data_IF_797745559592
#
_entry.id   IF_797745559592
#
_cell.length_a   1.000
_cell.length_b   1.000
_cell.length_c   1.000
_cell.angle_alpha   90.00
_cell.angle_beta   90.00
_cell.angle_gamma   90.00
#
_symmetry.space_group_name_H-M   'P 1'
#
loop_
_entity.id
_entity.type
_entity.pdbx_description
1 polymer ?
#
# COMPACT_ATOMS: atom_id res chain seq x y z
N UNK A 1 -5.18 -16.67 23.40
CA UNK A 1 -5.06 -16.86 22.01
C UNK A 1 -4.50 -15.87 21.14
N UNK A 2 -4.68 -14.32 21.91
CA UNK A 2 -4.17 -13.48 21.12
C UNK A 2 -2.40 -13.88 20.91
N UNK A 3 -1.81 -13.81 22.02
CA UNK A 3 -0.38 -14.03 21.89
C UNK A 3 0.48 -15.33 20.54
N UNK A 4 -0.21 -16.26 20.81
CA UNK A 4 -0.17 -17.45 20.06
C UNK A 4 -0.24 -16.74 18.18
N UNK A 5 -1.42 -15.64 17.69
CA UNK A 5 -1.16 -15.73 16.61
C UNK A 5 -0.23 -14.19 16.01
N UNK A 6 0.41 -13.48 17.44
CA UNK A 6 1.50 -12.62 16.75
C UNK A 6 2.60 -13.12 16.85
N UNK A 7 3.02 -14.52 17.61
CA UNK A 7 4.49 -15.08 17.53
C UNK A 7 4.68 -15.47 16.25
N UNK A 8 3.07 -16.10 14.88
CA UNK A 8 3.29 -16.23 13.99
C UNK A 8 3.42 -15.18 12.95
N UNK A 9 3.82 -14.20 13.36
CA UNK A 9 4.38 -12.69 12.48
C UNK A 9 5.28 -12.55 12.38
N UNK A 10 6.09 -12.77 13.92
CA UNK A 10 7.61 -12.56 14.07
C UNK A 10 8.52 -13.54 13.67
N UNK A 11 7.97 -14.69 13.59
CA UNK A 11 9.15 -15.75 12.42
C UNK A 11 8.46 -15.26 11.32
N UNK A 12 7.82 -14.82 10.89
CA UNK A 12 7.86 -14.46 9.23
C UNK A 12 7.97 -13.32 8.75
N UNK A 13 8.54 -12.38 9.54
CA UNK A 13 8.79 -11.14 9.41
C UNK A 13 10.17 -10.96 8.49
N UNK A 14 10.85 -11.12 8.46
CA UNK A 14 11.79 -10.83 7.46
C UNK A 14 11.72 -12.25 6.04
N UNK A 15 11.45 -11.09 5.20
CA UNK A 15 11.35 -11.89 3.97
C UNK A 15 9.87 -11.79 3.68
N UNK A 16 8.54 -11.50 4.40
CA UNK A 16 7.38 -11.71 4.07
C UNK A 16 6.97 -11.10 3.25
N UNK A 17 5.71 -11.29 2.13
CA UNK A 17 5.55 -10.28 1.00
C UNK A 17 4.56 -9.71 1.46
N UNK A 18 4.56 -8.30 0.51
CA UNK A 18 3.59 -7.27 1.12
C UNK A 18 2.31 -7.49 0.67
N UNK A 19 2.19 -8.04 -0.24
CA UNK A 19 0.22 -8.96 -0.34
C UNK A 19 -0.44 -9.93 0.85
N UNK A 20 1.14 -10.73 1.30
CA UNK A 20 0.13 -11.68 2.32
C UNK A 20 0.39 -10.65 3.69
N UNK A 21 0.96 -9.61 4.00
CA UNK A 21 1.27 -8.77 4.97
C UNK A 21 -0.31 -8.04 5.07
N UNK A 22 -0.69 -7.45 4.13
CA UNK A 22 -1.90 -6.69 3.64
C UNK A 22 -2.95 -7.68 3.80
N UNK A 23 -3.37 -8.81 3.35
CA UNK A 23 -4.53 -9.51 3.18
C UNK A 23 -4.36 -9.92 5.62
N UNK A 24 -3.25 -10.71 5.47
CA UNK A 24 -3.74 -11.74 6.61
C UNK A 24 -3.78 -10.48 8.20
N UNK A 25 -2.14 -9.52 7.85
CA UNK A 25 -2.22 -8.64 9.55
C UNK A 25 -2.94 -7.84 10.10
N UNK A 26 -3.81 -7.26 9.30
CA UNK A 26 -5.08 -6.80 10.20
C UNK A 26 -5.83 -7.80 10.84
N UNK A 27 -6.26 -8.89 9.83
CA UNK A 27 -7.37 -9.70 10.66
C UNK A 27 -6.55 -10.77 11.80
N UNK A 28 -5.32 -10.60 11.95
CA UNK A 28 -4.91 -11.16 13.23
C UNK A 28 -4.77 -10.11 14.37
N UNK A 29 -3.76 -8.74 14.31
CA UNK A 29 -3.83 -8.05 14.67
C UNK A 29 -5.05 -7.13 15.53
N UNK A 30 -6.27 -6.62 14.47
CA UNK A 30 -7.69 -6.30 14.85
C UNK A 30 -8.87 -6.37 14.94
N UNK A 31 -8.76 -8.25 14.06
CA UNK A 31 -9.65 -8.74 14.23
C UNK A 31 -10.67 -8.45 12.64
N UNK A 32 -10.22 -7.81 12.21
CA UNK A 32 -11.13 -7.95 11.27
C UNK A 32 -10.24 -7.17 9.69
N UNK A 33 -10.56 -7.62 8.83
CA UNK A 33 -9.30 -7.51 7.47
C UNK A 33 -9.96 -5.79 6.52
N UNK A 34 -8.73 -5.89 6.18
CA UNK A 34 -9.27 -4.90 4.87
C UNK A 34 -9.90 -5.48 4.03
N UNK A 35 -11.03 -4.31 3.41
CA UNK A 35 -11.73 -4.68 1.96
C UNK A 35 -10.51 -4.05 0.86
N UNK A 36 -9.84 -5.13 0.40
CA UNK A 36 -9.25 -5.20 -1.09
C UNK A 36 -9.74 -4.97 -2.27
N UNK A 37 -11.15 -4.45 -2.20
CA UNK A 37 -12.00 -4.03 -3.33
C UNK A 37 -11.93 -2.04 -3.22
N UNK A 38 -11.57 -1.85 -2.34
CA UNK A 38 -11.91 -0.14 -2.05
C UNK A 38 -10.37 0.18 -2.17
N UNK A 39 -10.60 1.58 -1.73
CA UNK A 39 -9.29 2.37 -1.98
C UNK A 39 -9.53 2.75 -0.67
N UNK A 40 -8.31 3.29 -0.16
CA UNK A 40 -7.11 2.98 -0.80
C UNK A 40 -6.14 1.70 -0.92
N UNK A 41 -6.64 0.82 -0.27
CA UNK A 41 -6.33 -0.63 -0.24
C UNK A 41 -6.08 -1.53 -2.03
N UNK A 42 -7.29 -1.46 -2.69
CA UNK A 42 -7.27 -1.51 -4.17
C UNK A 42 -6.04 -0.73 -4.87
N UNK A 43 -5.84 0.33 -4.61
CA UNK A 43 -4.31 0.74 -5.22
C UNK A 43 -3.16 0.31 -4.97
N UNK A 44 -3.05 0.13 -3.61
CA UNK A 44 -1.98 -0.81 -2.96
C UNK A 44 -1.48 -1.38 -3.64
N UNK A 45 -2.55 -2.69 -3.85
CA UNK A 45 -2.46 -3.90 -4.22
C UNK A 45 -1.81 -3.48 -5.73
N UNK A 46 -2.43 -3.05 -6.40
CA UNK A 46 -2.22 -2.52 -8.17
C UNK A 46 -0.59 -2.37 -7.91
N UNK A 47 -0.40 -0.79 -6.66
CA UNK A 47 0.98 -0.48 -7.40
C UNK A 47 2.09 -1.63 -6.75
N UNK A 48 1.69 -2.86 -5.88
CA UNK A 48 2.73 -3.91 -5.64
C UNK A 48 2.79 -4.74 -6.64
N UNK A 49 2.07 -4.84 -7.29
CA UNK A 49 2.02 -5.88 -8.41
C UNK A 49 2.38 -5.07 -9.79
N UNK A 50 2.08 -3.64 -9.99
CA UNK A 50 3.01 -2.73 -11.03
C UNK A 50 4.86 -3.04 -10.66
N UNK A 51 5.18 -2.69 -9.06
CA UNK A 51 6.17 -2.64 -8.80
C UNK A 51 7.38 -3.87 -9.00
N UNK A 52 6.80 -4.98 -8.47
CA UNK A 52 6.81 -6.48 -9.05
C UNK A 52 7.18 -6.92 -10.28
N UNK A 53 6.23 -6.17 -10.91
CA UNK A 53 6.42 -5.83 -12.86
C UNK A 53 7.64 -5.50 -13.10
N UNK A 54 7.86 -4.38 -12.64
CA UNK A 54 9.27 -3.35 -13.09
C UNK A 54 10.19 -4.37 -12.57
N UNK A 55 10.56 -4.70 -11.14
CA UNK A 55 11.37 -5.45 -10.57
C UNK A 55 11.79 -6.58 -11.73
N UNK A 56 10.62 -7.34 -11.95
CA UNK A 56 11.31 -8.44 -13.29
C UNK A 56 11.32 -8.08 -14.71
N UNK A 57 11.54 -6.74 -14.62
CA UNK A 57 11.98 -6.17 -15.98
C UNK A 57 10.50 -6.49 -16.98
N UNK A 58 8.97 -6.84 -16.53
CA UNK A 58 8.11 -6.76 -17.61
C UNK A 58 7.54 -5.60 -18.05
N UNK A 59 7.67 -4.63 -16.73
CA UNK A 59 7.31 -2.92 -17.15
C UNK A 59 8.40 -2.49 -16.51
N UNK A 60 8.75 -1.25 -16.90
CA UNK A 60 9.80 -0.21 -16.56
C UNK A 60 9.70 1.28 -17.03
N UNK A 61 8.06 1.05 -17.70
CA UNK A 61 7.60 2.62 -18.26
C UNK A 61 6.91 3.15 -17.36
N UNK A 62 6.91 4.46 -17.08
CA UNK A 62 6.11 5.16 -16.04
C UNK A 62 5.73 6.63 -17.03
N UNK A 63 4.70 7.36 -16.91
CA UNK A 63 4.25 8.21 -17.00
C UNK A 63 4.00 9.48 -16.21
N UNK A 64 4.06 10.42 -16.07
CA UNK A 64 4.13 11.27 -15.05
C UNK A 64 2.53 11.25 -14.30
N UNK A 65 1.43 11.16 -15.38
CA UNK A 65 0.83 10.71 -14.17
C UNK A 65 0.62 9.40 -13.85
N UNK A 66 1.05 8.74 -13.97
CA UNK A 66 1.51 7.16 -13.35
C UNK A 66 2.17 7.33 -12.06
N UNK A 67 3.28 8.18 -11.91
CA UNK A 67 3.88 8.42 -10.92
C UNK A 67 3.43 9.73 -9.75
N UNK A 68 2.34 10.28 -10.64
CA UNK A 68 1.91 11.47 -9.42
C UNK A 68 0.84 9.83 -8.81
N UNK A 69 -0.01 9.61 -9.24
CA UNK A 69 -1.35 8.66 -9.23
C UNK A 69 -0.70 7.80 -7.88
N UNK A 70 0.06 7.39 -8.16
CA UNK A 70 1.17 6.34 -7.54
C UNK A 70 1.77 6.56 -5.76
N UNK A 71 1.96 7.87 -6.35
CA UNK A 71 2.69 8.92 -5.12
C UNK A 71 1.25 8.94 -3.84
N UNK A 72 0.23 9.98 -4.64
CA UNK A 72 -1.07 9.89 -3.54
C UNK A 72 -1.41 8.40 -3.15
N UNK A 73 -1.43 7.36 -3.70
CA UNK A 73 -2.15 6.18 -3.27
C UNK A 73 -1.54 5.70 -2.56
N UNK A 74 -0.34 6.10 -2.33
CA UNK A 74 0.65 4.91 -1.93
C UNK A 74 0.88 5.78 -0.42
N UNK A 75 0.68 7.33 -0.24
CA UNK A 75 0.75 8.16 0.59
C UNK A 75 -1.04 7.91 1.37
N UNK A 76 -1.72 7.67 0.95
CA UNK A 76 -3.58 7.65 1.16
C UNK A 76 -3.46 5.94 2.28
N UNK A 77 -2.84 4.98 1.81
CA UNK A 77 -2.95 3.89 1.79
C UNK A 77 -2.27 3.56 2.68
N UNK A 78 -1.05 4.19 3.35
CA UNK A 78 0.44 4.23 4.32
C UNK A 78 -0.49 4.79 5.91
N UNK A 79 -1.52 6.01 5.34
CA UNK A 79 -1.59 6.91 6.31
C UNK A 79 -3.02 5.57 7.11
N UNK A 80 -3.84 4.96 5.82
CA UNK A 80 -5.19 4.38 6.22
C UNK A 80 -4.68 2.99 6.73
N UNK A 81 -3.64 2.45 6.85
CA UNK A 81 -3.01 1.64 7.44
C UNK A 81 -2.28 1.75 8.83
N UNK A 82 -1.60 2.92 9.02
CA UNK A 82 -1.19 3.77 10.16
C UNK A 82 -2.06 3.85 11.23
N UNK A 83 -3.28 4.98 10.94
CA UNK A 83 -4.60 4.73 11.47
C UNK A 83 -5.26 3.62 11.76
N UNK A 84 -5.18 2.68 11.26
CA UNK A 84 -6.17 1.56 11.81
C UNK A 84 -5.36 0.55 12.70
N UNK A 85 -3.71 0.76 12.90
CA UNK A 85 -2.88 -0.02 13.55
C UNK A 85 -2.39 1.08 14.78
N UNK A 86 -2.39 2.03 14.73
CA UNK A 86 -2.04 3.48 15.79
C UNK A 86 -2.71 4.17 15.70
N UNK A 87 -3.74 4.37 15.35
CA UNK A 87 -5.20 5.35 15.79
C UNK A 87 -4.53 6.67 14.73
N UNK A 88 -5.60 7.55 15.44
CA UNK A 88 -4.85 9.15 14.95
C UNK A 88 -4.00 9.64 14.44
N UNK A 89 -2.73 9.57 15.76
CA UNK A 89 -1.25 9.95 15.56
C UNK A 89 -0.60 9.30 15.10
N UNK A 90 -0.86 8.01 14.59
CA UNK A 90 -0.23 7.02 14.01
C UNK A 90 0.96 7.25 12.44
N UNK A 91 0.00 8.09 12.03
CA UNK A 91 0.94 7.91 10.25
C UNK A 91 1.64 9.32 11.00
N UNK A 92 3.27 8.40 10.63
CA UNK A 92 4.56 9.25 11.14
C UNK A 92 5.23 11.16 10.06
N UNK A 93 4.05 10.54 8.94
CA UNK A 93 4.53 11.41 7.36
C UNK A 93 3.67 12.78 7.86
N UNK A 94 2.95 12.97 8.99
CA UNK A 94 2.25 14.54 9.06
C UNK A 94 3.33 15.43 8.47
N UNK A 95 3.88 15.62 8.75
CA UNK A 95 4.68 16.93 9.76
C UNK A 95 5.12 17.29 8.19
N UNK A 96 5.75 16.30 7.13
CA UNK A 96 6.21 16.14 5.73
C UNK A 96 4.92 16.89 5.13
N UNK A 97 4.05 16.24 5.17
CA UNK A 97 2.64 16.35 4.11
C UNK A 97 1.98 17.90 4.76
N UNK A 98 2.15 18.18 5.76
CA UNK A 98 1.64 19.99 6.26
C UNK A 98 3.18 20.85 5.34
N UNK A 99 4.51 20.17 5.24
CA UNK A 99 5.27 21.51 4.28
C UNK A 99 5.24 20.93 2.66
N UNK A 100 4.92 20.44 2.62
CA UNK A 100 4.34 19.80 1.06
C UNK A 100 3.03 18.84 1.58
N UNK A 101 2.76 19.94 1.04
CA UNK A 101 1.15 18.94 0.70
C UNK A 101 1.31 18.23 -0.55
N UNK A 102 0.65 17.21 -0.13
CA UNK A 102 0.38 16.50 -1.95
C UNK A 102 -0.90 16.61 -2.66
N UNK A 103 -1.01 17.01 -3.72
CA UNK A 103 -1.87 16.90 -4.46
C UNK A 103 -3.07 15.92 -4.40
N UNK A 104 -4.32 16.19 -4.72
CA UNK A 104 -5.24 15.25 -5.10
C UNK A 104 -4.74 14.40 -6.38
N UNK A 105 -5.10 13.28 -6.26
CA UNK A 105 -5.04 12.58 -7.37
C UNK A 105 -5.84 11.44 -7.83
N UNK A 106 -6.28 11.08 -9.33
CA UNK A 106 -6.46 9.74 -9.25
C UNK A 106 -6.06 8.94 -8.72
N UNK A 107 -6.97 7.97 -8.15
CA UNK A 107 -6.41 6.53 -7.43
C UNK A 107 -5.51 5.95 -8.39
N UNK A 108 -4.62 4.90 -8.02
CA UNK A 108 -3.59 4.01 -9.19
C UNK A 108 -3.88 3.12 -9.67
N UNK A 109 -5.19 2.36 -9.06
CA UNK A 109 -6.16 1.63 -9.53
C UNK A 109 -7.07 2.02 -10.83
N UNK A 110 -7.09 3.18 -11.08
CA UNK A 110 -8.07 4.04 -12.19
C UNK A 110 -6.99 4.18 -13.16
N UNK A 111 -5.88 4.55 -13.13
CA UNK A 111 -4.79 5.02 -14.43
C UNK A 111 -4.02 4.19 -14.97
N UNK A 112 -4.24 4.63 -16.41
CA UNK A 112 -3.88 3.87 -17.62
C UNK A 112 -2.80 3.66 -17.42
N UNK A 113 -1.59 2.15 -17.26
CA UNK A 113 -1.03 1.61 -17.31
C UNK A 113 -0.21 1.73 -18.81
N UNK A 114 1.19 2.71 -18.94
CA UNK A 114 1.87 2.51 -20.06
C UNK A 114 2.54 1.19 -20.06
N UNK A 115 1.80 0.08 -21.36
CA UNK A 115 2.77 -1.08 -21.85
C UNK A 115 3.74 -0.95 -23.06
N UNK A 116 4.92 -1.90 -22.84
CA UNK A 116 5.75 -1.31 -24.01
C UNK A 116 4.88 -2.50 -25.53
N UNK A 117 5.05 -1.75 -26.20
CA UNK A 117 4.52 -1.78 -27.42
C UNK A 117 5.00 -3.61 -28.06
N UNK A 118 4.50 -4.81 -28.08
CA UNK A 118 5.04 -5.57 -28.38
C UNK A 118 5.10 -5.60 -29.81
#
# INVERSE_FOLDING_TARGET
>A
MKIQKIHKIERKYEGASFKKALEEWPEIITGAKFDLTQEPFKSADHLRARRNATVHKSSALASLEMARSALFSAVEASKTISDNFLGENGFKYNSVLYKYPLQQEQWFSQVQLVDEAT
#
